data_IF_362202169860
#
_entry.id   IF_362202169860
#
_cell.length_a   1.000
_cell.length_b   1.000
_cell.length_c   1.000
_cell.angle_alpha   90.00
_cell.angle_beta   90.00
_cell.angle_gamma   90.00
#
_symmetry.space_group_name_H-M   'P 1'
#
loop_
_entity.id
_entity.type
_entity.pdbx_description
1 polymer ?
#
# COMPACT_ATOMS: atom_id res chain seq x y z
N UNK A 1 17.65 16.75 -5.24
CA UNK A 1 16.77 15.89 -6.17
C UNK A 1 18.00 14.56 -6.38
N UNK A 2 18.90 14.48 -5.62
CA UNK A 2 19.84 13.51 -5.62
C UNK A 2 20.02 12.41 -4.70
N UNK A 3 19.32 12.36 -3.68
CA UNK A 3 19.78 12.10 -2.72
C UNK A 3 19.07 10.33 -2.71
N UNK A 4 18.04 10.41 -3.58
CA UNK A 4 17.10 9.03 -4.03
C UNK A 4 17.69 8.00 -4.94
N UNK A 5 18.55 8.21 -5.08
CA UNK A 5 19.37 7.12 -5.91
C UNK A 5 20.16 6.25 -5.73
N UNK A 6 20.79 6.91 -4.75
CA UNK A 6 22.14 5.64 -4.00
C UNK A 6 21.61 5.35 -2.90
N UNK A 7 20.45 5.73 -2.40
CA UNK A 7 19.86 4.89 -1.41
C UNK A 7 19.40 3.68 -1.53
N UNK A 8 18.69 4.13 -2.99
CA UNK A 8 18.25 2.77 -4.19
C UNK A 8 18.98 1.76 -4.18
N UNK A 9 20.36 2.08 -4.79
CA UNK A 9 21.37 1.28 -5.01
C UNK A 9 22.07 0.41 -3.30
N UNK A 10 22.07 1.33 -2.52
CA UNK A 10 22.60 0.30 -0.90
C UNK A 10 21.10 -0.35 -0.69
N UNK A 11 19.79 0.02 -0.99
CA UNK A 11 19.28 -1.23 -0.34
C UNK A 11 19.61 -2.33 -1.30
N UNK A 12 19.84 -2.22 -2.85
CA UNK A 12 20.09 -3.66 -3.55
C UNK A 12 21.37 -3.82 -3.48
N UNK A 13 22.30 -3.84 -2.49
CA UNK A 13 23.64 -4.09 -2.07
C UNK A 13 23.61 -4.82 -0.58
N UNK A 14 22.48 -4.49 0.37
CA UNK A 14 22.96 -5.20 1.50
C UNK A 14 22.53 -6.70 1.65
N UNK A 15 23.13 -7.63 2.39
CA UNK A 15 23.29 -9.00 2.92
C UNK A 15 21.71 -9.96 2.15
N UNK A 16 22.26 -10.88 1.69
CA UNK A 16 21.19 -11.87 1.32
C UNK A 16 19.92 -11.78 2.03
N UNK A 17 19.13 -11.53 1.57
CA UNK A 17 17.60 -12.16 2.49
C UNK A 17 17.60 -13.47 2.41
N UNK A 18 17.46 -14.18 3.95
CA UNK A 18 16.99 -15.01 4.34
C UNK A 18 15.28 -15.51 4.00
N UNK A 19 15.10 -16.01 2.95
CA UNK A 19 14.14 -16.81 2.68
C UNK A 19 13.42 -17.88 2.98
N UNK A 20 12.29 -18.64 3.68
CA UNK A 20 10.95 -17.80 3.98
C UNK A 20 11.31 -17.24 5.38
N UNK A 21 10.87 -15.97 5.54
CA UNK A 21 10.73 -15.43 6.55
C UNK A 21 9.50 -16.46 7.82
N UNK A 22 9.58 -16.20 8.85
CA UNK A 22 8.96 -17.35 9.76
C UNK A 22 7.61 -16.58 10.18
N UNK A 23 7.61 -15.16 10.01
CA UNK A 23 6.60 -14.65 10.26
C UNK A 23 6.54 -12.71 9.16
N UNK A 24 5.12 -12.61 9.11
CA UNK A 24 5.25 -11.02 8.66
C UNK A 24 6.12 -10.12 9.39
N UNK A 25 6.68 -10.42 10.93
CA UNK A 25 7.07 -9.20 11.71
C UNK A 25 8.48 -9.61 11.78
N UNK A 26 9.03 -10.64 11.64
CA UNK A 26 10.22 -10.98 10.83
C UNK A 26 10.68 -10.21 9.88
N UNK A 27 9.88 -10.48 8.64
CA UNK A 27 9.87 -9.74 7.20
C UNK A 27 9.47 -8.08 7.67
N UNK A 28 9.13 -7.64 8.40
CA UNK A 28 8.88 -6.02 8.86
C UNK A 28 10.37 -5.56 9.86
N UNK A 29 11.00 -6.20 10.20
CA UNK A 29 11.90 -5.96 11.14
C UNK A 29 13.64 -6.21 10.10
N UNK A 30 13.27 -7.31 9.18
CA UNK A 30 14.67 -6.67 7.87
C UNK A 30 14.38 -5.64 7.39
N UNK A 31 12.80 -5.61 6.60
CA UNK A 31 12.43 -4.20 5.90
C UNK A 31 12.90 -3.00 6.80
N UNK A 32 12.86 -2.98 8.38
CA UNK A 32 13.09 -1.56 8.77
C UNK A 32 14.20 -1.08 9.07
N UNK A 33 14.92 -2.06 9.08
CA UNK A 33 16.72 -1.72 8.83
C UNK A 33 17.28 -1.31 7.96
N UNK A 34 16.74 -1.85 6.60
CA UNK A 34 16.99 -1.32 5.47
C UNK A 34 16.54 -0.19 4.76
N UNK A 35 15.56 0.49 5.78
CA UNK A 35 15.06 2.09 5.08
C UNK A 35 15.45 2.88 6.18
N UNK A 36 16.65 2.48 7.23
CA UNK A 36 17.46 3.25 8.19
C UNK A 36 18.02 3.75 7.84
N UNK A 37 19.04 3.77 6.26
CA UNK A 37 19.99 4.59 5.89
C UNK A 37 19.48 5.37 4.98
N UNK A 38 17.84 5.16 4.74
CA UNK A 38 17.18 6.05 3.59
C UNK A 38 17.38 7.91 4.53
N UNK A 39 16.89 7.93 5.36
CA UNK A 39 17.03 9.00 6.81
C UNK A 39 15.32 9.33 6.23
N UNK A 40 14.62 8.41 6.69
CA UNK A 40 13.34 8.58 6.38
C UNK A 40 12.32 8.91 7.93
N UNK A 41 13.37 9.81 8.69
CA UNK A 41 12.99 9.77 10.09
C UNK A 41 11.86 10.94 10.00
N UNK A 42 10.19 10.69 10.96
CA UNK A 42 9.14 10.94 10.99
C UNK A 42 8.20 11.38 9.90
N UNK A 43 8.42 9.64 8.52
CA UNK A 43 7.91 9.25 7.71
C UNK A 43 6.38 8.90 7.96
N UNK A 44 5.24 9.06 7.34
CA UNK A 44 4.15 8.67 7.68
C UNK A 44 3.75 7.16 7.38
N UNK A 45 4.20 5.84 8.23
CA UNK A 45 3.70 4.66 7.84
C UNK A 45 2.32 4.47 7.51
N UNK A 46 1.82 4.04 6.36
CA UNK A 46 0.38 3.78 5.76
C UNK A 46 0.47 2.18 5.71
N UNK A 47 0.25 1.31 6.66
CA UNK A 47 -0.08 0.03 6.58
C UNK A 47 -1.53 -0.18 5.35
N UNK A 48 -1.12 -1.08 4.27
CA UNK A 48 -2.84 -2.32 3.38
C UNK A 48 -2.52 -2.96 4.23
N UNK A 49 -4.29 -2.94 4.74
CA UNK A 49 -4.80 -4.14 6.07
C UNK A 49 -5.29 -5.19 4.86
N UNK A 50 -5.18 -6.51 5.29
CA UNK A 50 -4.83 -6.72 6.88
C UNK A 50 -2.94 -7.24 7.37
N UNK A 51 -2.34 -7.47 5.66
CA UNK A 51 -0.92 -7.72 5.95
C UNK A 51 -0.20 -7.10 5.84
N UNK A 52 -0.29 -5.93 5.45
CA UNK A 52 0.98 -5.18 5.70
C UNK A 52 0.97 -4.56 6.94
N UNK A 53 -0.20 -4.59 8.11
CA UNK A 53 -0.11 -4.08 9.71
C UNK A 53 0.97 -4.31 10.10
N UNK A 54 1.05 -5.73 10.41
CA UNK A 54 2.57 -6.17 11.11
C UNK A 54 4.11 -6.20 10.78
N UNK A 55 3.84 -6.08 9.19
CA UNK A 55 5.10 -5.13 9.11
C UNK A 55 5.56 -3.52 8.99
N UNK A 56 4.28 -2.59 8.98
CA UNK A 56 4.31 -1.67 8.93
C UNK A 56 4.63 -1.16 10.23
N UNK A 57 3.73 -1.92 11.13
CA UNK A 57 4.03 -2.09 12.43
C UNK A 57 5.67 -1.80 12.90
N UNK A 58 6.18 -2.75 12.96
CA UNK A 58 7.82 -2.76 12.67
C UNK A 58 8.87 -1.70 12.36
N UNK A 59 8.25 -1.33 11.03
CA UNK A 59 8.91 -0.29 10.22
C UNK A 59 8.37 0.86 11.33
N UNK A 60 7.29 1.43 11.65
CA UNK A 60 6.94 2.59 12.14
C UNK A 60 7.79 2.35 13.52
N UNK A 61 7.79 1.52 14.46
CA UNK A 61 8.50 1.42 15.70
C UNK A 61 9.93 1.76 15.43
N UNK A 62 10.73 0.80 14.49
CA UNK A 62 11.74 1.32 14.22
C UNK A 62 12.90 2.44 13.67
N UNK A 63 12.01 3.30 12.98
CA UNK A 63 12.22 4.68 12.70
C UNK A 63 11.30 5.90 13.34
N UNK A 64 10.75 5.43 14.49
CA UNK A 64 10.36 6.45 15.21
C UNK A 64 8.94 6.91 14.68
N UNK A 65 8.05 6.32 13.60
CA UNK A 65 7.31 7.37 12.66
C UNK A 65 6.12 6.38 13.47
N UNK A 66 4.80 7.51 12.52
CA UNK A 66 3.65 7.13 12.73
C UNK A 66 3.08 5.79 12.30
N UNK A 67 2.30 5.45 12.25
CA UNK A 67 1.51 4.17 11.68
C UNK A 67 0.31 4.56 11.43
N UNK A 68 -0.27 4.37 10.64
CA UNK A 68 -1.89 4.08 10.80
C UNK A 68 -2.05 3.53 8.90
N UNK A 69 -3.46 3.31 9.52
CA UNK A 69 -4.07 2.41 7.87
C UNK A 69 -4.06 3.31 6.64
N UNK A 70 -4.17 2.51 5.26
CA UNK A 70 -4.87 2.86 4.14
C UNK A 70 -5.89 1.97 3.57
N UNK A 71 -6.80 2.05 3.76
CA UNK A 71 -8.32 1.18 2.75
C UNK A 71 -8.01 0.96 1.74
N UNK A 72 -8.00 0.37 1.01
CA UNK A 72 -7.71 0.51 -0.54
C UNK A 72 -8.84 -0.91 -0.95
N UNK A 73 -9.10 -1.10 -2.21
CA UNK A 73 -9.67 -1.90 -3.12
C UNK A 73 -9.53 -1.90 -4.36
N UNK A 74 -9.24 -3.47 -5.16
CA UNK A 74 -8.99 -4.08 -6.20
C UNK A 74 -10.20 -3.48 -6.92
N UNK A 75 -10.18 -3.01 -8.24
CA UNK A 75 -11.54 -2.58 -9.10
C UNK A 75 -11.17 -4.30 -10.26
N UNK A 76 -11.72 -4.78 -10.03
CA UNK A 76 -12.05 -6.68 -10.89
C UNK A 76 -12.24 -6.42 -12.03
N UNK A 77 -11.87 -6.69 -12.89
CA UNK A 77 -12.68 -7.36 -14.33
C UNK A 77 -14.06 -8.30 -13.72
N UNK A 78 -15.33 -7.69 -14.32
CA UNK A 78 -16.92 -8.80 -14.38
C UNK A 78 -16.20 -10.04 -14.65
N UNK A 79 -16.09 -10.21 -15.74
CA UNK A 79 -15.76 -11.70 -16.12
C UNK A 79 -14.36 -12.48 -15.70
N UNK A 80 -13.53 -11.64 -15.19
CA UNK A 80 -12.50 -12.31 -14.54
C UNK A 80 -12.25 -11.78 -13.31
N UNK A 81 -12.73 -11.50 -11.96
CA UNK A 81 -12.57 -10.61 -10.96
C UNK A 81 -11.27 -10.64 -10.38
N UNK A 82 -10.19 -11.25 -10.49
CA UNK A 82 -8.90 -11.55 -10.51
C UNK A 82 -8.09 -10.53 -11.31
N UNK A 83 -8.43 -10.46 -12.06
CA UNK A 83 -7.85 -9.23 -12.91
C UNK A 83 -8.06 -8.08 -12.30
N UNK A 84 -7.01 -7.02 -12.11
CA UNK A 84 -7.16 -5.93 -11.50
C UNK A 84 -7.41 -4.57 -12.60
N UNK A 85 -7.86 -4.24 -12.81
CA UNK A 85 -8.18 -2.98 -14.02
C UNK A 85 -8.15 -2.10 -13.57
N UNK A 86 -8.58 -1.65 -12.25
CA UNK A 86 -8.05 -0.46 -11.46
C UNK A 86 -8.44 -0.94 -10.11
N UNK A 87 -8.28 0.31 -9.14
CA UNK A 87 -8.17 0.73 -7.58
C UNK A 87 -8.77 1.69 -7.28
N UNK A 88 -9.31 1.62 -5.96
CA UNK A 88 -9.47 2.81 -5.32
C UNK A 88 -9.60 2.86 -3.69
N UNK A 89 -9.06 3.53 -3.04
CA UNK A 89 -8.15 4.19 -1.83
C UNK A 89 -9.49 5.10 -1.15
N UNK A 90 -9.11 4.83 -0.20
CA UNK A 90 -10.18 6.09 0.85
C UNK A 90 -10.00 6.90 0.51
N UNK A 91 -11.08 8.30 0.90
CA UNK A 91 -11.16 9.83 0.45
C UNK A 91 -10.15 10.31 -1.03
N UNK A 92 -10.15 9.19 -2.67
CA UNK A 92 -10.06 8.77 -3.10
C UNK A 92 -11.02 8.67 -4.50
N UNK A 93 -10.80 9.22 -5.82
CA UNK A 93 -11.57 8.68 -6.65
C UNK A 93 -11.37 7.29 -7.60
N UNK A 94 -11.75 5.97 -7.93
CA UNK A 94 -11.27 5.14 -8.66
C UNK A 94 -10.04 5.97 -9.32
N UNK A 95 -9.10 5.00 -9.67
CA UNK A 95 -8.04 4.68 -10.79
C UNK A 95 -7.93 4.02 -11.10
N UNK A 96 -7.85 3.47 -13.04
CA UNK A 96 -7.81 2.41 -13.69
C UNK A 96 -7.04 2.21 -14.42
N UNK A 97 -6.06 1.11 -14.67
CA UNK A 97 -5.11 1.11 -15.90
C UNK A 97 -5.94 0.93 -17.66
N UNK A 98 -5.80 2.24 -17.92
CA UNK A 98 -5.79 3.03 -19.29
C UNK A 98 -5.86 1.86 -19.68
N UNK A 99 -4.58 1.40 -20.12
CA UNK A 99 -4.03 0.80 -21.16
C UNK A 99 -4.97 -0.68 -21.29
N UNK A 100 -4.68 -1.30 -19.76
CA UNK A 100 -5.79 -2.84 -20.13
C UNK A 100 -7.16 -2.62 -20.38
N UNK A 101 -7.94 -1.65 -19.82
CA UNK A 101 -8.96 -0.90 -20.16
C UNK A 101 -9.34 -1.06 -21.81
N UNK A 102 -8.88 -0.20 -22.54
CA UNK A 102 -8.81 -0.26 -23.95
C UNK A 102 -8.17 -1.58 -24.82
N UNK A 103 -7.61 -2.69 -24.42
CA UNK A 103 -7.50 -3.55 -24.96
C UNK A 103 -7.99 -4.97 -24.71
N UNK A 104 -9.21 -4.46 -23.26
CA UNK A 104 -10.44 -5.06 -23.02
C UNK A 104 -11.59 -4.13 -23.69
N UNK A 105 -11.75 -3.40 -24.65
CA UNK A 105 -12.78 -2.74 -25.07
C UNK A 105 -13.57 -1.82 -24.09
N UNK A 106 -12.86 -1.31 -23.03
CA UNK A 106 -13.83 -1.27 -21.96
C UNK A 106 -14.14 0.65 -21.74
N UNK A 107 -14.97 0.85 -21.37
CA UNK A 107 -14.93 1.95 -20.97
C UNK A 107 -14.93 2.23 -19.46
N UNK A 108 -14.70 3.15 -18.42
CA UNK A 108 -14.50 3.33 -16.99
C UNK A 108 -15.95 3.14 -16.54
N UNK A 109 -17.07 3.89 -17.65
CA UNK A 109 -19.01 3.38 -17.14
C UNK A 109 -19.37 1.95 -16.80
N UNK A 110 -18.50 1.14 -18.19
CA UNK A 110 -18.59 -0.37 -17.90
C UNK A 110 -18.12 -0.94 -17.09
N UNK A 111 -17.53 -0.25 -15.65
CA UNK A 111 -17.33 -0.64 -14.47
C UNK A 111 -18.06 -0.51 -13.60
N UNK A 112 -18.84 0.35 -13.54
CA UNK A 112 -19.69 1.34 -12.87
C UNK A 112 -20.58 0.16 -11.21
N UNK A 113 -20.76 -0.51 -11.93
CA UNK A 113 -21.37 -1.51 -10.94
C UNK A 113 -20.35 -2.13 -9.96
N UNK A 114 -19.02 -2.44 -10.04
CA UNK A 114 -18.24 -2.73 -10.19
C UNK A 114 -17.55 -2.01 -9.15
N UNK A 115 -17.38 -0.76 -9.57
CA UNK A 115 -16.64 0.40 -8.17
C UNK A 115 -17.94 0.78 -7.57
N UNK A 116 -18.84 0.83 -7.65
CA UNK A 116 -20.49 0.93 -6.59
C UNK A 116 -19.85 0.03 -5.48
N UNK A 117 -19.69 -1.90 -5.97
CA UNK A 117 -19.91 -2.79 -4.92
C UNK A 117 -18.38 -2.53 -3.79
N UNK A 118 -17.33 -2.11 -4.60
CA UNK A 118 -15.99 -1.92 -3.70
C UNK A 118 -16.18 -0.99 -3.33
N UNK A 119 -16.95 0.37 -3.64
CA UNK A 119 -16.68 1.50 -2.73
C UNK A 119 -17.53 0.99 -1.47
N UNK A 120 -19.00 0.17 -1.72
CA UNK A 120 -19.69 -0.07 -0.01
C UNK A 120 -18.87 -0.40 0.47
N UNK A 121 -17.75 -1.91 0.03
CA UNK A 121 -16.74 -2.59 0.83
C UNK A 121 -15.69 -1.76 1.34
N UNK A 122 -15.19 -0.97 0.98
CA UNK A 122 -14.00 0.08 1.09
C UNK A 122 -15.01 1.01 2.25
N UNK A 123 -16.21 1.89 2.14
CA UNK A 123 -16.52 2.52 3.46
C UNK A 123 -16.69 1.68 4.41
N UNK A 124 -17.15 0.01 4.57
CA UNK A 124 -17.52 -0.94 5.49
C UNK A 124 -16.20 -0.91 6.35
N UNK A 125 -15.22 -1.11 5.78
CA UNK A 125 -13.52 -0.92 5.85
C UNK A 125 -13.06 0.10 6.66
N UNK A 126 -13.14 1.03 6.19
CA UNK A 126 -13.15 2.43 6.63
C UNK A 126 -13.70 2.63 8.23
N UNK A 127 -14.99 2.61 8.53
CA UNK A 127 -15.80 2.72 9.30
C UNK A 127 -15.27 1.68 10.32
N UNK A 128 -15.22 0.27 10.23
CA UNK A 128 -14.31 -0.66 11.32
C UNK A 128 -12.86 -0.24 11.73
N UNK A 129 -12.29 0.35 10.85
CA UNK A 129 -10.43 0.06 11.08
C UNK A 129 -10.44 1.79 11.55
N UNK A 130 -10.78 3.02 11.04
CA UNK A 130 -11.14 4.55 11.48
C UNK A 130 -11.33 4.74 12.87
N UNK A 131 -12.86 3.85 12.98
CA UNK A 131 -13.77 4.08 14.34
C UNK A 131 -13.74 6.34 14.40
N UNK A 132 -14.07 6.50 13.07
CA UNK A 132 -14.52 7.74 13.25
C UNK A 132 -13.15 8.99 12.62
N UNK A 133 -12.22 8.41 13.21
CA UNK A 133 -10.62 9.04 12.67
C UNK A 133 -10.56 9.74 11.40
N UNK A 134 -10.16 10.63 10.71
CA UNK A 134 -9.50 11.29 9.64
C UNK A 134 -8.67 10.22 9.13
N UNK A 135 -8.38 10.62 7.92
CA UNK A 135 -6.87 10.57 7.08
C UNK A 135 -5.50 11.09 7.89
N UNK A 136 -4.52 10.39 8.13
CA UNK A 136 -3.44 11.21 8.34
C UNK A 136 -3.06 12.05 7.33
N UNK A 137 -2.53 13.17 7.94
CA UNK A 137 -2.07 14.50 7.23
C UNK A 137 -0.54 13.57 6.82
N UNK A 138 -0.23 14.00 5.76
CA UNK A 138 1.25 13.40 4.96
C UNK A 138 1.62 14.51 3.86
N UNK A 139 0.79 15.85 4.16
CA UNK A 139 1.81 16.92 2.48
C UNK A 139 3.32 17.30 3.46
N UNK A 140 4.13 16.90 3.16
CA UNK A 140 5.38 17.87 2.61
C UNK A 140 6.54 16.74 3.95
N UNK A 141 5.95 15.88 4.12
CA UNK A 141 6.35 14.48 4.82
C UNK A 141 6.80 13.21 3.78
N UNK A 142 7.64 12.47 3.99
CA UNK A 142 8.04 10.99 3.31
C UNK A 142 6.64 10.42 3.62
N UNK A 143 6.26 9.35 2.88
CA UNK A 143 5.32 8.18 3.12
C UNK A 143 5.48 6.89 2.87
N UNK A 144 5.74 5.64 3.62
CA UNK A 144 6.08 4.44 3.15
C UNK A 144 4.61 3.59 3.36
N UNK A 145 4.27 3.33 1.75
CA UNK A 145 3.46 2.43 1.66
C UNK A 145 4.00 1.16 2.15
N UNK A 146 3.10 0.50 3.29
CA UNK A 146 3.57 -1.25 3.30
C UNK A 146 2.48 -2.26 2.91
N UNK A 147 2.67 -2.82 2.34
CA UNK A 147 2.14 -4.54 2.06
C UNK A 147 2.68 -5.64 2.77
N UNK A 148 2.31 -6.65 2.80
CA UNK A 148 3.09 -8.03 3.30
C UNK A 148 3.91 -8.71 1.53
N UNK A 149 3.06 -8.44 0.62
CA UNK A 149 3.45 -9.38 -0.62
C UNK A 149 2.88 -8.27 -1.94
N UNK A 150 3.54 -8.48 -2.49
CA UNK A 150 3.21 -7.93 -3.95
C UNK A 150 3.33 -9.04 -5.23
N UNK A 151 1.83 -9.87 -4.77
CA UNK A 151 1.55 -10.77 -6.03
C UNK A 151 1.00 -9.85 -7.52
N UNK A 152 2.17 -10.06 -8.50
CA UNK A 152 1.95 -9.89 -9.49
C UNK A 152 0.69 -10.99 -10.62
#
# INVERSE_FOLDING_TARGET
>A
MSRNRSAREDLQRAETVRLPYIDRAEAGRVLAERLVPLGLEGAAVLALPRGGVPVGYEIARRLGSPLDVLVTRKIGYPPQPELGVGAIAEGGSPVFDGELLARLGLGEDDLAATVAAERAELDRRVAAYRSGRGLPEVAGRPVIVVDDGLAT
#
